data_IF_356267009565
#
_entry.id   IF_356267009565
#
_cell.length_a   1.000
_cell.length_b   1.000
_cell.length_c   1.000
_cell.angle_alpha   90.00
_cell.angle_beta   90.00
_cell.angle_gamma   90.00
#
_symmetry.space_group_name_H-M   'P 1'
#
loop_
_entity.id
_entity.type
_entity.pdbx_description
1 polymer ?
#
# COMPACT_ATOMS: atom_id res chain seq x y z
N UNK A 1 -3.58 -18.13 16.48
CA UNK A 1 -4.43 -17.65 15.31
C UNK A 1 -4.15 -16.46 14.68
N UNK A 2 -3.28 -16.29 13.27
CA UNK A 2 -3.09 -15.68 12.78
C UNK A 2 -3.91 -14.09 12.44
N UNK A 3 -3.62 -13.40 12.56
CA UNK A 3 -4.61 -12.15 12.58
C UNK A 3 -3.55 -11.10 11.32
N UNK A 4 -2.41 -11.71 11.26
CA UNK A 4 -1.39 -10.39 10.48
C UNK A 4 -2.63 -11.23 8.98
N UNK A 5 -2.64 -11.91 8.25
CA UNK A 5 -2.77 -12.27 6.86
C UNK A 5 -4.33 -11.71 6.30
N UNK A 6 -5.46 -11.47 7.39
CA UNK A 6 -6.76 -10.68 7.23
C UNK A 6 -6.46 -9.60 6.61
N UNK A 7 -5.15 -8.54 8.07
CA UNK A 7 -5.20 -7.40 7.95
C UNK A 7 -4.35 -6.55 6.49
N UNK A 8 -3.42 -7.70 5.99
CA UNK A 8 -2.28 -7.28 5.00
C UNK A 8 -3.60 -7.71 3.96
N UNK A 9 -4.23 -8.45 3.84
CA UNK A 9 -5.47 -8.45 2.71
C UNK A 9 -6.28 -7.36 2.47
N UNK A 10 -6.60 -6.89 4.00
CA UNK A 10 -7.78 -5.94 3.50
C UNK A 10 -7.07 -4.22 3.21
N UNK A 11 -5.69 -4.39 3.76
CA UNK A 11 -4.93 -2.94 2.92
C UNK A 11 -4.93 -3.15 1.87
N UNK A 12 -4.31 -4.23 0.75
CA UNK A 12 -4.35 -4.24 -0.55
C UNK A 12 -6.18 -3.66 -0.73
N UNK A 13 -6.66 -4.72 -0.49
CA UNK A 13 -8.07 -4.38 -1.05
C UNK A 13 -8.97 -2.70 -1.01
N UNK A 14 -8.46 -2.43 0.33
CA UNK A 14 -8.56 -0.59 0.65
C UNK A 14 -7.73 0.41 -0.29
N UNK A 15 -6.56 0.09 -0.71
CA UNK A 15 -5.62 0.17 -1.35
C UNK A 15 -6.19 0.44 -2.81
N UNK A 16 -6.61 -0.69 -3.46
CA UNK A 16 -7.51 -1.11 -5.36
C UNK A 16 -8.62 -0.37 -4.88
N UNK A 17 -9.09 0.25 -3.97
CA UNK A 17 -10.31 0.99 -4.35
C UNK A 17 -10.11 2.56 -3.57
N UNK A 18 -9.45 2.39 -3.16
CA UNK A 18 -9.43 4.68 -2.82
C UNK A 18 -8.33 4.88 -4.00
N UNK A 19 -7.24 4.46 -4.67
CA UNK A 19 -6.77 4.68 -5.74
C UNK A 19 -7.42 4.61 -7.02
N UNK A 20 -7.16 5.58 -8.10
CA UNK A 20 -7.32 5.85 -9.70
C UNK A 20 -6.86 5.99 -10.48
N UNK A 21 -5.54 6.32 -9.90
CA UNK A 21 -4.43 6.46 -10.92
C UNK A 21 -3.07 5.03 -11.21
N UNK A 22 -3.22 4.72 -9.56
CA UNK A 22 -2.33 3.44 -9.33
C UNK A 22 -2.72 2.16 -9.61
N UNK A 23 -1.36 1.89 -10.69
CA UNK A 23 -1.40 0.25 -10.80
C UNK A 23 -0.97 -0.01 -9.64
N UNK A 24 -1.64 -0.92 -8.94
CA UNK A 24 -1.17 -1.90 -7.75
C UNK A 24 -0.92 -3.08 -8.64
N UNK A 25 0.73 -3.58 -8.29
CA UNK A 25 1.11 -4.78 -8.58
C UNK A 25 0.34 -5.80 -7.87
N UNK A 26 0.05 -6.82 -8.87
CA UNK A 26 -0.53 -8.10 -8.91
C UNK A 26 0.80 -8.80 -7.41
N UNK A 27 -0.07 -8.76 -6.58
CA UNK A 27 0.73 -10.20 -5.55
C UNK A 27 1.26 -9.11 -4.37
N UNK A 28 0.97 -7.74 -4.39
CA UNK A 28 0.91 -6.42 -3.24
C UNK A 28 0.77 -6.97 -1.82
N UNK A 29 0.03 -7.66 -1.68
CA UNK A 29 0.08 -8.82 -0.50
C UNK A 29 0.42 -9.55 -0.46
N UNK A 30 1.60 -10.28 -0.48
CA UNK A 30 2.75 -11.30 -0.57
C UNK A 30 3.95 -10.51 -0.76
N UNK A 31 4.14 -9.02 -0.44
CA UNK A 31 5.30 -8.43 -0.26
C UNK A 31 5.70 -8.26 0.78
N UNK A 32 7.08 -8.28 0.69
CA UNK A 32 7.96 -7.57 2.07
C UNK A 32 7.59 -6.55 2.36
N UNK A 33 7.55 -5.73 3.46
CA UNK A 33 7.78 -4.20 3.99
C UNK A 33 8.78 -3.33 3.32
N UNK A 34 10.04 -4.05 2.79
CA UNK A 34 10.93 -3.80 2.20
C UNK A 34 10.60 -3.25 0.68
N UNK A 35 9.61 -4.17 -0.30
CA UNK A 35 9.02 -4.17 -1.46
C UNK A 35 8.27 -3.20 -1.36
N UNK A 36 7.32 -2.92 -0.60
CA UNK A 36 5.96 -1.98 -0.33
C UNK A 36 6.72 -0.44 -0.13
N UNK A 37 7.76 -0.47 0.42
CA UNK A 37 8.27 0.99 0.88
C UNK A 37 9.72 1.35 -0.71
N UNK A 38 9.71 0.49 -0.99
CA UNK A 38 10.47 0.60 -2.89
C UNK A 38 9.39 1.40 -3.88
N UNK A 39 8.28 0.44 -3.59
CA UNK A 39 7.48 0.51 -4.73
C UNK A 39 6.99 2.02 -4.41
N UNK A 40 6.58 2.46 -2.94
CA UNK A 40 6.23 3.78 -2.58
C UNK A 40 7.03 4.62 -2.59
N UNK A 41 8.36 4.56 -2.86
CA UNK A 41 9.34 5.60 -3.23
C UNK A 41 8.82 5.63 -4.85
N UNK A 42 8.66 4.89 -5.74
CA UNK A 42 8.60 4.74 -6.97
C UNK A 42 7.24 5.21 -7.52
N UNK A 43 6.45 5.37 -6.28
CA UNK A 43 4.96 6.34 -6.40
C UNK A 43 4.99 7.55 -6.26
N UNK A 44 5.83 8.24 -5.32
CA UNK A 44 6.26 9.11 -5.24
C UNK A 44 7.15 10.23 -6.03
N UNK A 45 7.57 9.33 -6.72
CA UNK A 45 8.61 10.34 -7.83
C UNK A 45 8.11 9.91 -9.33
N UNK A 46 6.64 9.06 -9.37
CA UNK A 46 5.49 8.97 -10.49
C UNK A 46 5.42 10.85 -10.53
N UNK A 47 5.24 11.47 -11.54
CA UNK A 47 4.35 13.06 -11.48
C UNK A 47 2.91 12.44 -12.30
N UNK A 48 2.51 11.36 -13.04
CA UNK A 48 1.33 11.51 -12.68
C UNK A 48 0.51 10.74 -11.62
N UNK A 49 1.00 10.36 -10.47
CA UNK A 49 0.53 9.74 -9.25
C UNK A 49 -0.23 11.23 -8.81
N UNK A 50 -1.16 11.28 -8.12
CA UNK A 50 -1.65 12.75 -7.57
C UNK A 50 -1.33 12.43 -6.02
N UNK A 51 -1.09 13.21 -5.32
CA UNK A 51 -0.95 13.48 -3.72
C UNK A 51 -1.75 12.79 -3.23
N UNK A 52 -2.66 12.93 -3.39
CA UNK A 52 -4.40 11.70 -2.65
C UNK A 52 -3.92 10.39 -2.87
N UNK A 53 -3.56 10.03 -3.60
CA UNK A 53 -3.41 8.58 -4.41
C UNK A 53 -2.10 8.18 -3.88
N UNK A 54 -0.79 8.56 -3.75
CA UNK A 54 0.21 8.72 -3.04
C UNK A 54 -0.29 8.75 -1.52
N UNK A 55 -0.96 9.27 -0.55
CA UNK A 55 -1.30 9.45 0.58
C UNK A 55 -2.00 8.19 1.46
N UNK A 56 -3.12 8.07 0.25
CA UNK A 56 -3.76 6.93 0.67
C UNK A 56 -2.79 5.22 0.22
N UNK A 57 -1.72 5.24 -0.59
CA UNK A 57 -1.08 4.30 -0.76
C UNK A 57 -0.21 4.17 0.51
N UNK A 58 0.78 5.29 0.77
CA UNK A 58 1.33 5.46 2.11
C UNK A 58 0.27 4.84 3.06
N UNK A 59 -0.95 5.22 3.67
CA UNK A 59 -1.57 4.59 4.77
C UNK A 59 -1.69 3.23 4.73
N UNK A 60 -2.13 2.52 3.16
CA UNK A 60 -2.23 1.69 3.41
C UNK A 60 -1.14 0.25 3.70
N UNK A 61 0.19 0.81 2.87
CA UNK A 61 1.54 0.63 3.19
C UNK A 61 1.61 0.33 4.93
N UNK A 62 1.52 1.31 5.43
CA UNK A 62 2.16 1.19 6.76
C UNK A 62 0.86 0.66 7.31
N UNK A 63 -0.60 0.01 7.12
CA UNK A 63 -1.40 -0.46 7.84
C UNK A 63 -0.99 -1.86 7.22
N UNK A 64 -0.34 -1.99 6.58
CA UNK A 64 -0.20 -3.48 6.09
C UNK A 64 1.17 -4.38 6.87
N UNK A 65 2.36 -3.30 6.61
CA UNK A 65 3.35 -3.28 7.61
C UNK A 65 3.26 -3.53 9.37
N UNK A 66 1.58 -3.35 9.72
CA UNK A 66 1.57 -3.20 11.00
C UNK A 66 2.38 -2.63 12.07
N UNK A 67 2.63 -1.31 11.27
CA UNK A 67 3.30 -0.09 12.08
C UNK A 67 1.83 0.65 11.98
N UNK A 68 1.17 0.53 13.35
CA UNK A 68 0.27 1.71 13.38
C UNK A 68 0.83 2.82 13.41
N UNK A 69 0.67 3.84 12.74
CA UNK A 69 0.83 5.51 12.63
C UNK A 69 0.40 5.96 14.25
N UNK A 70 1.26 6.03 14.90
CA UNK A 70 1.39 6.66 16.18
C UNK A 70 1.27 7.97 15.82
#
# INVERSE_FOLDING_TARGET
>A
MSTRSVQEAAAVEQLRASTTTLSIPQGFDLWQPQEMEDWLSEVEEDPDVSDVDFYEARSAVLGAMGKDAD
#
